data_IF_726828964281
#
_entry.id   IF_726828964281
#
_cell.length_a   1.000
_cell.length_b   1.000
_cell.length_c   1.000
_cell.angle_alpha   90.00
_cell.angle_beta   90.00
_cell.angle_gamma   90.00
#
_symmetry.space_group_name_H-M   'P 1'
#
loop_
_entity.id
_entity.type
_entity.pdbx_description
1 polymer ?
#
# COMPACT_ATOMS: atom_id res chain seq x y z
N UNK A 1 -2.94 -5.45 -20.48
CA UNK A 1 -2.96 -5.47 -19.00
C UNK A 1 -2.90 -3.67 -18.33
N UNK A 2 -3.51 -2.94 -17.79
CA UNK A 2 -4.16 -1.92 -17.67
C UNK A 2 -2.94 -1.35 -15.93
N UNK A 3 -2.27 -0.32 -16.77
CA UNK A 3 -1.41 0.34 -15.69
C UNK A 3 -1.96 1.15 -14.24
N UNK A 4 -2.04 1.18 -13.07
CA UNK A 4 -2.16 2.22 -12.13
C UNK A 4 -1.44 3.39 -12.64
N UNK A 5 -2.05 4.38 -12.67
CA UNK A 5 -1.35 5.68 -12.29
C UNK A 5 -1.45 6.42 -11.17
N UNK A 6 -0.78 7.14 -10.18
CA UNK A 6 -0.34 7.66 -9.46
C UNK A 6 0.24 8.91 -9.60
N UNK A 7 -0.32 9.51 -8.39
CA UNK A 7 0.19 10.97 -8.56
C UNK A 7 0.20 11.50 -7.11
N UNK A 8 1.55 12.50 -6.57
CA UNK A 8 1.56 12.44 -5.45
C UNK A 8 1.86 14.21 -5.44
N UNK A 9 1.26 14.92 -4.99
CA UNK A 9 1.39 16.58 -4.75
C UNK A 9 1.38 17.35 -6.09
N UNK A 10 2.03 18.20 -6.89
CA UNK A 10 1.52 18.81 -7.91
C UNK A 10 2.59 18.02 -9.55
N UNK A 11 4.03 17.17 -8.72
CA UNK A 11 4.85 16.92 -9.53
C UNK A 11 5.80 15.86 -9.38
N UNK A 12 5.17 14.74 -8.90
CA UNK A 12 5.67 13.45 -8.72
C UNK A 12 4.45 12.69 -9.39
N UNK A 13 4.95 11.75 -10.42
CA UNK A 13 3.91 11.05 -11.21
C UNK A 13 4.51 9.48 -11.34
N UNK A 14 3.88 8.41 -11.23
CA UNK A 14 4.20 7.60 -11.07
C UNK A 14 3.49 6.58 -11.90
N UNK A 15 3.86 5.27 -12.52
CA UNK A 15 3.40 4.05 -13.26
C UNK A 15 3.75 2.88 -11.61
N UNK A 16 2.72 2.04 -12.25
CA UNK A 16 3.14 0.58 -11.08
C UNK A 16 1.84 -0.18 -11.94
N UNK A 17 2.95 -1.14 -12.23
CA UNK A 17 2.05 -2.95 -12.38
C UNK A 17 1.69 -3.73 -11.58
N UNK A 18 0.57 -4.26 -11.18
CA UNK A 18 -0.34 -5.22 -10.79
C UNK A 18 0.56 -6.26 -10.47
N UNK A 19 0.61 -6.75 -9.30
CA UNK A 19 1.37 -8.43 -9.06
C UNK A 19 0.33 -9.19 -9.10
N UNK A 20 0.50 -10.12 -10.45
CA UNK A 20 -0.43 -11.21 -10.72
C UNK A 20 -0.57 -12.20 -9.23
N UNK A 21 0.96 -12.37 -8.57
CA UNK A 21 0.77 -12.92 -7.48
C UNK A 21 -0.51 -12.54 -6.22
N UNK A 22 -0.58 -11.76 -6.25
CA UNK A 22 -1.93 -11.04 -5.20
C UNK A 22 -2.96 -10.91 -6.21
N UNK A 23 -3.72 -11.63 -6.80
CA UNK A 23 -5.38 -11.41 -7.50
C UNK A 23 -6.38 -10.74 -6.51
N UNK A 24 -6.74 -11.33 -5.50
CA UNK A 24 -7.38 -10.36 -4.16
C UNK A 24 -6.81 -8.98 -3.87
N UNK A 25 -5.97 -9.10 -3.53
CA UNK A 25 -5.30 -7.95 -3.26
C UNK A 25 -5.73 -6.47 -4.34
N UNK A 26 -4.93 -7.16 -5.51
CA UNK A 26 -5.99 -6.47 -6.84
C UNK A 26 -7.05 -6.33 -7.09
N UNK A 27 -7.89 -6.72 -6.86
CA UNK A 27 -9.67 -6.73 -6.72
C UNK A 27 -9.80 -5.64 -5.88
N UNK A 28 -9.24 -5.78 -4.60
CA UNK A 28 -9.65 -5.20 -3.63
C UNK A 28 -9.30 -3.58 -4.18
N UNK A 29 -8.28 -3.50 -4.39
CA UNK A 29 -7.74 -1.95 -4.44
C UNK A 29 -8.21 -1.52 -5.57
N UNK A 30 -8.56 -2.23 -6.95
CA UNK A 30 -9.19 -1.99 -8.02
C UNK A 30 -10.58 -0.94 -7.48
N UNK A 31 -11.68 -2.23 -6.54
CA UNK A 31 -12.88 -1.08 -5.93
C UNK A 31 -12.90 0.16 -5.06
N UNK A 32 -11.68 0.31 -5.00
CA UNK A 32 -11.41 1.72 -4.31
C UNK A 32 -10.67 3.09 -5.40
N UNK A 33 -10.85 2.34 -6.38
CA UNK A 33 -10.01 3.29 -7.12
C UNK A 33 -11.04 4.41 -7.66
N UNK A 34 -10.93 5.97 -7.62
CA UNK A 34 -9.92 6.15 -7.86
C UNK A 34 -9.90 6.46 -5.84
N UNK A 35 -8.69 6.45 -5.67
CA UNK A 35 -8.18 6.58 -4.11
C UNK A 35 -7.72 7.89 -3.81
N UNK A 36 -7.95 9.01 -3.17
CA UNK A 36 -7.53 10.59 -3.11
C UNK A 36 -7.79 10.38 -1.72
N UNK A 37 -6.54 10.61 -1.28
CA UNK A 37 -6.11 10.66 0.06
C UNK A 37 -4.91 11.26 0.69
N UNK A 38 -4.08 11.28 1.79
CA UNK A 38 -2.92 11.99 2.38
C UNK A 38 -1.75 10.75 2.37
N UNK A 39 -0.73 11.10 1.81
CA UNK A 39 0.71 10.03 2.35
C UNK A 39 0.67 11.05 3.72
N UNK A 40 1.28 9.75 4.85
CA UNK A 40 1.77 9.91 6.00
C UNK A 40 3.30 9.47 5.88
N UNK A 41 4.07 10.20 6.09
CA UNK A 41 5.50 9.82 6.46
C UNK A 41 5.46 8.88 8.08
N UNK A 42 5.71 7.37 7.68
CA UNK A 42 6.28 6.41 8.71
C UNK A 42 7.05 7.17 9.63
N UNK A 43 6.89 6.94 11.14
CA UNK A 43 7.38 7.29 11.92
C UNK A 43 8.60 6.59 12.62
N UNK A 44 8.39 4.83 12.14
CA UNK A 44 9.31 3.83 13.01
C UNK A 44 9.93 2.77 12.31
N UNK A 45 8.59 2.98 11.09
CA UNK A 45 8.78 1.53 9.89
C UNK A 45 10.15 2.04 9.04
N UNK A 46 10.89 3.40 9.07
CA UNK A 46 11.74 3.60 8.22
C UNK A 46 11.86 4.41 7.24
N UNK A 47 11.83 4.44 5.72
CA UNK A 47 12.03 5.56 4.58
C UNK A 47 10.63 4.95 3.95
N UNK A 48 9.42 5.25 4.34
CA UNK A 48 8.23 4.56 3.81
C UNK A 48 6.93 5.66 4.13
N UNK A 49 5.75 6.02 3.23
CA UNK A 49 4.94 6.33 3.56
C UNK A 49 3.83 5.57 3.17
N UNK A 50 2.36 5.97 4.29
CA UNK A 50 1.43 4.93 3.98
C UNK A 50 -0.16 6.15 4.18
N UNK A 51 -0.78 5.31 4.13
CA UNK A 51 -2.48 5.89 4.26
C UNK A 51 -2.87 5.06 5.15
N UNK A 52 -3.59 5.62 6.03
CA UNK A 52 -4.83 4.82 7.11
C UNK A 52 -5.80 4.50 6.76
N UNK A 53 -6.53 3.70 6.88
CA UNK A 53 -8.29 3.59 6.62
C UNK A 53 -8.79 3.15 7.87
N UNK A 54 -7.85 2.86 9.02
CA UNK A 54 -8.81 2.86 10.33
C UNK A 54 -9.44 1.24 10.15
N UNK A 55 -10.94 1.09 10.91
CA UNK A 55 -11.73 0.16 10.89
C UNK A 55 -11.96 -0.55 9.42
N UNK A 56 -11.23 0.30 8.58
CA UNK A 56 -12.31 -0.16 6.91
C UNK A 56 -11.27 -1.59 6.72
N UNK A 57 -12.02 -2.61 6.34
CA UNK A 57 -11.80 -3.78 6.02
C UNK A 57 -12.02 -4.34 4.62
N UNK A 58 -11.03 -4.81 3.81
CA UNK A 58 -11.26 -4.52 2.23
C UNK A 58 -11.73 -6.24 2.06
N UNK A 59 -11.84 -6.64 3.09
CA UNK A 59 -12.61 -8.47 2.81
C UNK A 59 -11.98 -9.32 2.19
N UNK A 60 -10.50 -8.74 2.55
CA UNK A 60 -9.24 -10.04 2.04
C UNK A 60 -8.40 -10.31 3.29
N UNK A 61 -7.75 -11.37 3.40
CA UNK A 61 -6.43 -11.43 4.03
C UNK A 61 -4.86 -11.62 3.88
N UNK A 62 -4.32 -12.01 4.47
CA UNK A 62 -2.91 -11.72 3.87
C UNK A 62 -2.49 -12.28 2.41
N UNK A 63 -1.98 -11.48 1.42
CA UNK A 63 -1.79 -12.11 0.07
C UNK A 63 -0.14 -11.68 -0.12
N UNK A 64 0.51 -12.87 -0.39
CA UNK A 64 1.91 -12.20 -1.30
C UNK A 64 2.82 -10.94 -0.11
N UNK A 65 2.49 -11.26 1.42
CA UNK A 65 3.12 -10.60 1.81
C UNK A 65 4.62 -10.70 2.26
N UNK A 66 5.31 -9.36 2.61
CA UNK A 66 6.48 -9.16 3.23
C UNK A 66 6.19 -7.82 4.51
N UNK A 67 7.41 -8.63 5.32
CA UNK A 67 7.96 -7.44 6.59
C UNK A 67 8.80 -6.54 5.93
N UNK A 68 9.55 -6.80 4.96
CA UNK A 68 10.40 -5.76 4.17
C UNK A 68 10.18 -5.59 2.86
N UNK A 69 9.59 -4.53 2.49
CA UNK A 69 8.78 -3.96 1.37
C UNK A 69 9.97 -3.08 0.62
N UNK A 70 10.56 -3.13 -0.62
CA UNK A 70 11.36 -2.54 -1.05
C UNK A 70 10.55 -1.64 -1.88
N UNK A 71 11.84 -0.03 -1.95
CA UNK A 71 11.20 0.58 -2.98
C UNK A 71 10.75 0.39 -4.85
N UNK A 72 9.43 1.11 -5.13
CA UNK A 72 8.37 0.93 -5.62
C UNK A 72 7.78 -0.72 -5.64
N UNK A 73 7.51 -0.59 -4.54
CA UNK A 73 6.98 -1.92 -3.88
C UNK A 73 5.60 -0.87 -3.17
N UNK A 74 4.06 -1.38 -3.62
CA UNK A 74 2.51 -0.50 -2.96
C UNK A 74 2.21 -1.81 -2.54
N UNK A 75 1.66 -1.64 -1.42
CA UNK A 75 1.21 -3.24 -0.28
C UNK A 75 0.32 -3.05 0.08
N UNK A 76 -0.92 -3.57 0.32
CA UNK A 76 -1.99 -3.21 1.35
C UNK A 76 -1.95 -3.79 2.45
N UNK A 77 -2.14 -3.12 3.83
CA UNK A 77 -2.38 -4.35 5.00
C UNK A 77 -3.79 -4.88 5.12
N UNK A 78 -4.51 -5.97 5.62
CA UNK A 78 -5.77 -5.72 5.44
C UNK A 78 -6.69 -5.24 6.71
N UNK A 79 -5.49 -4.77 7.56
CA UNK A 79 -5.85 -4.33 9.08
C UNK A 79 -5.79 -5.94 9.78
N UNK A 80 -5.83 -5.94 11.48
CA UNK A 80 -6.46 -7.02 12.00
C UNK A 80 -5.41 -6.97 13.64
N UNK A 81 -4.18 -6.67 13.40
CA UNK A 81 -3.32 -6.42 14.35
C UNK A 81 -3.17 -4.79 14.63
N UNK A 82 -3.42 -3.86 13.40
CA UNK A 82 -3.28 -2.67 13.22
C UNK A 82 -4.25 -2.54 12.32
N UNK A 83 -4.36 -1.19 12.35
CA UNK A 83 -5.45 -0.67 11.09
C UNK A 83 -5.37 -0.71 9.85
N UNK A 84 -6.39 -0.64 9.14
CA UNK A 84 -6.13 -1.11 7.51
C UNK A 84 -4.95 0.02 6.94
N UNK A 85 -3.89 -0.34 5.83
CA UNK A 85 -3.51 0.90 5.64
C UNK A 85 -2.81 0.20 4.25
N UNK A 86 -2.62 1.25 3.37
CA UNK A 86 -1.42 1.33 2.16
C UNK A 86 -0.15 1.54 2.29
N UNK A 87 0.79 1.10 2.35
CA UNK A 87 2.00 1.34 2.21
C UNK A 87 2.37 1.69 0.76
N UNK A 88 3.28 2.23 0.79
CA UNK A 88 4.34 3.23 -0.11
C UNK A 88 5.30 3.63 0.06
N UNK A 89 6.48 2.38 -0.01
CA UNK A 89 8.20 2.43 0.55
C UNK A 89 8.83 3.31 -0.76
N UNK A 90 9.80 4.22 -0.26
CA UNK A 90 10.53 4.52 -1.37
C UNK A 90 12.50 4.35 -0.79
N UNK A 91 12.50 3.57 0.20
CA UNK A 91 13.63 3.46 1.02
C UNK A 91 13.85 2.37 1.61
N UNK A 92 14.89 1.92 2.35
CA UNK A 92 14.84 0.93 3.64
C UNK A 92 13.52 0.91 4.42
N UNK A 93 12.99 0.51 4.43
CA UNK A 93 12.13 -0.13 5.63
C UNK A 93 11.51 -1.33 6.18
N UNK A 94 10.99 -1.51 7.06
CA UNK A 94 10.22 -2.63 8.30
C UNK A 94 8.98 -2.65 8.80
N UNK A 95 8.14 -3.59 8.53
CA UNK A 95 7.07 -3.72 8.97
C UNK A 95 7.03 -4.76 9.44
N UNK A 96 7.22 -5.00 11.44
CA UNK A 96 7.42 -6.01 11.87
C UNK A 96 7.01 -5.85 13.48
N UNK A 97 5.94 -4.97 13.78
CA UNK A 97 5.29 -4.80 14.62
C UNK A 97 4.62 -6.42 15.19
N UNK A 98 5.05 -6.63 16.64
CA UNK A 98 4.73 -7.85 17.11
C UNK A 98 3.57 -7.34 17.71
#
# INVERSE_FOLDING_TARGET
MGNLSITVGDDLHFSARWETAAPQTIEAIRRMLPIESRLIHCRWSGESTWIPYGDFRPGIDYENHTSHPAPGMLAMYPGGISECEIFFPYGACTTSSK
#
